data_IF_056059089552
#
_entry.id   IF_056059089552
#
_cell.length_a   1.000
_cell.length_b   1.000
_cell.length_c   1.000
_cell.angle_alpha   90.00
_cell.angle_beta   90.00
_cell.angle_gamma   90.00
#
_symmetry.space_group_name_H-M   'P 1'
#
loop_
_entity.id
_entity.type
_entity.pdbx_description
1 polymer ?
#
# COMPACT_ATOMS: atom_id res chain seq x y z
N UNK A 1 16.44 -25.06 8.81
CA UNK A 1 15.49 -24.99 9.89
C UNK A 1 14.17 -23.79 9.54
N UNK A 2 14.64 -22.74 9.29
CA UNK A 2 13.49 -21.53 9.58
C UNK A 2 12.84 -21.89 8.08
N UNK A 3 13.09 -21.60 7.28
CA UNK A 3 12.59 -22.17 5.18
C UNK A 3 11.60 -23.27 5.15
N UNK A 4 12.02 -24.44 6.36
CA UNK A 4 11.14 -25.34 6.03
C UNK A 4 9.81 -24.77 6.97
N UNK A 5 10.03 -24.50 8.22
CA UNK A 5 8.99 -23.70 9.06
C UNK A 5 8.24 -22.62 8.12
N UNK A 6 8.71 -21.95 7.32
CA UNK A 6 7.92 -20.97 6.77
C UNK A 6 7.52 -21.55 5.41
N UNK A 7 7.66 -22.90 4.85
CA UNK A 7 7.09 -23.30 3.61
C UNK A 7 5.83 -23.72 4.19
N UNK A 8 5.38 -23.98 5.79
CA UNK A 8 4.18 -24.25 6.31
C UNK A 8 3.23 -23.27 6.19
N UNK A 9 3.77 -21.80 6.02
CA UNK A 9 2.64 -21.34 6.64
C UNK A 9 2.17 -20.50 5.61
N UNK A 10 0.84 -20.04 5.60
CA UNK A 10 0.18 -19.37 4.30
C UNK A 10 0.35 -17.97 3.84
N UNK A 11 1.77 -17.67 3.78
CA UNK A 11 2.28 -16.46 3.89
C UNK A 11 1.21 -15.25 2.69
N UNK A 12 1.72 -15.95 1.43
CA UNK A 12 1.32 -15.73 -0.14
C UNK A 12 -0.31 -15.47 -0.10
N UNK A 13 -1.25 -16.32 0.72
CA UNK A 13 -2.81 -16.59 1.06
C UNK A 13 -2.86 -15.26 1.74
N UNK A 14 -2.45 -15.18 2.59
CA UNK A 14 -2.72 -14.02 3.30
C UNK A 14 -2.60 -12.37 3.15
N UNK A 15 -0.77 -12.49 2.75
CA UNK A 15 -1.01 -11.12 1.54
C UNK A 15 -2.01 -10.92 0.74
N UNK A 16 -2.19 -11.90 -0.06
CA UNK A 16 -3.08 -11.43 -1.34
C UNK A 16 -4.96 -10.91 -0.51
N UNK A 17 -5.46 -11.61 1.01
CA UNK A 17 -6.47 -11.31 1.43
C UNK A 17 -6.07 -9.93 2.37
N UNK A 18 -4.86 -9.69 2.51
CA UNK A 18 -4.60 -8.33 2.88
C UNK A 18 -4.74 -6.90 1.57
N UNK A 19 -4.46 -7.65 0.42
CA UNK A 19 -4.34 -6.76 -0.29
C UNK A 19 -5.70 -5.89 -0.85
N UNK A 20 -6.49 -7.73 -1.07
CA UNK A 20 -8.21 -7.00 -1.14
C UNK A 20 -8.29 -6.08 -0.40
N UNK A 21 -8.48 -6.01 1.02
CA UNK A 21 -8.78 -5.51 1.99
C UNK A 21 -8.25 -4.17 1.87
N UNK A 22 -6.95 -3.85 1.71
CA UNK A 22 -6.59 -3.16 1.38
C UNK A 22 -7.08 -2.08 -0.11
N UNK A 23 -7.09 -2.92 -1.06
CA UNK A 23 -8.28 -1.84 -2.21
C UNK A 23 -9.25 -1.78 -2.14
N UNK A 24 -10.17 -2.13 -1.17
CA UNK A 24 -11.96 -2.04 -1.09
C UNK A 24 -12.09 -1.61 -0.17
N UNK A 25 -11.31 -1.47 1.30
CA UNK A 25 -11.78 -0.68 2.42
C UNK A 25 -10.83 0.34 3.42
N UNK A 26 -9.77 -0.27 3.13
CA UNK A 26 -8.54 -0.33 4.38
C UNK A 26 -6.92 0.75 3.88
N UNK A 27 -7.34 2.34 2.96
CA UNK A 27 -6.26 2.72 2.32
C UNK A 27 -4.99 3.06 3.39
N UNK A 28 -5.57 2.97 4.61
CA UNK A 28 -4.67 3.11 5.58
C UNK A 28 -3.56 1.77 5.54
N UNK A 29 -3.73 0.95 4.75
CA UNK A 29 -3.34 -0.55 4.86
C UNK A 29 -1.79 -0.46 3.68
N UNK A 30 -2.58 0.97 2.89
CA UNK A 30 -1.47 0.33 1.73
C UNK A 30 -0.12 0.63 1.25
N UNK A 31 0.47 1.51 2.21
CA UNK A 31 2.23 1.08 2.40
C UNK A 31 2.59 -0.39 3.12
N UNK A 32 2.13 -1.27 4.67
CA UNK A 32 2.24 -1.96 5.01
C UNK A 32 2.38 -3.18 3.96
N UNK A 33 0.87 -3.75 3.80
CA UNK A 33 0.91 -4.46 2.39
C UNK A 33 1.63 -4.51 1.13
N UNK A 34 1.85 -3.14 0.96
CA UNK A 34 3.05 -3.09 -0.31
C UNK A 34 4.39 -3.22 0.06
N UNK A 35 4.94 -3.38 1.16
CA UNK A 35 6.17 -3.92 2.01
C UNK A 35 5.97 -5.55 2.09
N UNK A 36 5.28 -6.06 2.72
CA UNK A 36 5.22 -7.12 2.38
C UNK A 36 4.94 -7.87 1.38
N UNK A 37 4.59 -7.38 0.61
CA UNK A 37 3.91 -8.36 -1.16
C UNK A 37 5.57 -8.40 -1.16
N UNK A 38 6.49 -7.62 -1.28
CA UNK A 38 7.64 -7.81 -2.17
C UNK A 38 8.57 -9.23 -1.66
N UNK A 39 8.06 -9.50 -0.51
CA UNK A 39 8.82 -10.89 0.07
C UNK A 39 7.74 -11.93 -0.35
N UNK A 40 6.96 -11.81 -1.26
CA UNK A 40 5.97 -12.69 -1.27
C UNK A 40 6.82 -14.36 -2.08
N UNK A 41 8.17 -14.17 -2.47
CA UNK A 41 8.54 -15.90 -3.32
C UNK A 41 9.61 -15.67 -2.46
N UNK A 42 10.56 -15.18 -1.26
CA UNK A 42 11.47 -15.24 -0.25
C UNK A 42 10.79 -14.71 1.16
N UNK A 43 9.75 -15.47 1.76
CA UNK A 43 9.21 -15.16 3.10
C UNK A 43 10.23 -15.49 4.12
N UNK A 44 10.27 -14.70 5.32
CA UNK A 44 11.09 -15.17 6.53
C UNK A 44 10.77 -15.19 7.64
N UNK A 45 11.04 -15.40 8.84
CA UNK A 45 10.38 -15.27 10.09
C UNK A 45 9.69 -14.03 10.59
N UNK A 46 10.30 -12.78 10.58
CA UNK A 46 10.34 -11.50 10.55
C UNK A 46 9.13 -10.95 9.44
N UNK A 47 9.39 -11.53 8.34
CA UNK A 47 8.03 -10.67 7.32
C UNK A 47 6.85 -11.56 7.91
N UNK A 48 6.74 -12.64 8.26
CA UNK A 48 5.66 -13.18 9.16
C UNK A 48 5.11 -12.67 10.31
N UNK A 49 5.77 -12.15 10.97
CA UNK A 49 5.75 -11.23 12.13
C UNK A 49 5.21 -9.90 11.99
N UNK A 50 5.57 -9.79 10.79
CA UNK A 50 4.84 -7.90 9.79
C UNK A 50 3.48 -7.89 10.00
N UNK A 51 3.13 -9.39 9.20
CA UNK A 51 2.41 -9.73 8.29
C UNK A 51 0.83 -10.35 9.77
N UNK A 52 1.32 -11.12 10.85
CA UNK A 52 0.78 -10.89 12.43
C UNK A 52 0.43 -9.48 12.66
N UNK A 53 1.32 -8.54 12.52
CA UNK A 53 1.23 -7.18 13.55
C UNK A 53 0.23 -6.27 12.59
N UNK A 54 -0.22 -6.56 10.94
CA UNK A 54 -1.01 -5.87 10.36
C UNK A 54 -2.33 -6.69 10.78
N UNK A 55 -2.72 -7.83 10.83
CA UNK A 55 -3.87 -8.59 11.06
C UNK A 55 -4.07 -8.57 12.50
N UNK A 56 -3.16 -7.94 13.34
CA UNK A 56 -3.92 -7.65 14.93
C UNK A 56 -4.41 -6.21 14.74
N UNK A 57 -3.59 -5.29 13.83
CA UNK A 57 -3.82 -3.86 13.69
C UNK A 57 -5.53 -3.98 13.03
N UNK A 58 -5.93 -5.00 11.67
CA UNK A 58 -7.36 -5.09 11.49
C UNK A 58 -7.89 -5.74 12.62
N UNK A 59 -7.98 -6.87 13.77
CA UNK A 59 -8.67 -7.32 14.45
C UNK A 59 -9.41 -5.56 15.11
N UNK A 60 -8.05 -5.34 16.01
CA UNK A 60 -8.06 -3.81 16.49
C UNK A 60 -8.79 -2.31 16.11
N UNK A 61 -9.07 -2.52 14.84
CA UNK A 61 -9.51 -1.21 13.52
C UNK A 61 -10.37 -1.95 13.03
N UNK A 62 -11.56 -3.11 13.13
CA UNK A 62 -12.34 -3.59 12.97
C UNK A 62 -13.51 -2.92 12.94
N UNK A 63 -13.79 -1.82 13.73
CA UNK A 63 -15.08 -0.55 13.84
C UNK A 63 -14.92 -0.03 12.62
N UNK A 64 -13.72 0.55 12.22
CA UNK A 64 -13.04 1.17 11.29
C UNK A 64 -13.92 1.51 9.57
N UNK A 65 -14.75 1.90 9.19
CA UNK A 65 -15.28 1.78 8.03
C UNK A 65 -15.11 3.26 7.14
N UNK A 66 -15.61 3.36 5.57
CA UNK A 66 -15.50 4.44 4.94
C UNK A 66 -17.02 5.01 5.13
N UNK A 67 -17.32 5.97 5.62
CA UNK A 67 -18.63 6.78 5.61
C UNK A 67 -18.49 7.88 4.45
N UNK A 68 -19.53 7.69 3.52
CA UNK A 68 -19.93 8.36 2.63
C UNK A 68 -20.85 9.50 3.49
N UNK A 69 -21.22 10.71 3.33
CA UNK A 69 -22.01 11.32 4.22
C UNK A 69 -22.66 12.04 3.00
N UNK A 70 -23.21 11.54 1.81
CA UNK A 70 -23.96 12.01 0.95
C UNK A 70 -23.99 13.42 0.23
N UNK A 71 -23.12 14.33 1.03
CA UNK A 71 -22.39 16.08 0.70
C UNK A 71 -22.15 16.02 -0.86
N UNK A 72 -21.52 16.99 -1.06
CA UNK A 72 -21.45 17.55 -2.58
C UNK A 72 -20.15 16.21 -3.08
N UNK A 73 -21.04 15.68 -4.28
CA UNK A 73 -19.95 15.09 -4.82
C UNK A 73 -18.67 16.10 -5.93
N UNK A 74 -18.05 16.38 -4.98
CA UNK A 74 -16.55 17.05 -5.51
C UNK A 74 -16.26 15.82 -5.36
N UNK A 75 -15.26 15.39 -6.51
CA UNK A 75 -14.05 14.55 -6.81
C UNK A 75 -12.79 15.46 -6.68
N UNK A 76 -12.24 15.43 -5.45
CA UNK A 76 -10.79 15.38 -5.16
C UNK A 76 -9.74 14.62 -5.16
N UNK A 77 -8.28 14.84 -6.02
CA UNK A 77 -7.60 14.10 -6.39
C UNK A 77 -6.18 14.51 -5.74
N UNK A 78 -5.14 13.59 -5.06
CA UNK A 78 -4.23 14.02 -4.49
C UNK A 78 -2.84 13.21 -4.82
N UNK A 79 -2.10 13.43 -5.72
CA UNK A 79 -0.95 12.65 -5.99
C UNK A 79 0.31 13.18 -5.45
N UNK A 80 1.02 11.86 -5.13
CA UNK A 80 2.51 12.47 -4.01
C UNK A 80 3.83 12.07 -4.77
N UNK A 81 4.75 11.89 -4.37
CA UNK A 81 5.79 11.19 -4.77
C UNK A 81 7.03 11.41 -4.03
N UNK A 82 7.84 10.25 -3.29
CA UNK A 82 9.02 10.09 -2.42
C UNK A 82 10.34 10.31 -3.24
N UNK A 83 10.96 10.93 -2.80
CA UNK A 83 12.17 11.58 -3.46
C UNK A 83 13.45 10.48 -3.07
N UNK A 84 13.45 8.78 -3.79
CA UNK A 84 13.83 7.61 -4.14
C UNK A 84 14.37 7.31 -2.59
N UNK A 85 13.28 7.33 -1.54
CA UNK A 85 13.50 6.84 -0.76
C UNK A 85 13.76 5.13 -0.53
N UNK A 86 13.25 4.76 -1.41
CA UNK A 86 13.88 3.40 -1.71
C UNK A 86 15.66 2.69 -2.05
N UNK A 87 16.10 2.72 -0.86
CA UNK A 87 17.38 2.48 -0.45
C UNK A 87 17.98 1.06 -1.72
N UNK A 88 17.22 0.18 -1.28
CA UNK A 88 18.01 -0.93 -2.38
C UNK A 88 17.95 -0.73 -3.95
N UNK A 89 16.90 0.08 -4.63
CA UNK A 89 16.89 0.61 -5.67
C UNK A 89 17.01 1.77 -6.57
N UNK A 90 16.90 2.68 -5.54
CA UNK A 90 16.96 4.13 -5.50
C UNK A 90 15.43 4.75 -6.16
N UNK A 91 14.67 4.23 -6.39
CA UNK A 91 13.35 4.03 -6.92
C UNK A 91 12.17 4.72 -6.15
N UNK A 92 11.65 5.69 -6.57
CA UNK A 92 10.97 6.59 -5.84
C UNK A 92 9.33 5.95 -5.61
N UNK A 93 8.84 6.12 -5.12
CA UNK A 93 7.08 5.73 -4.62
C UNK A 93 6.19 7.14 -5.11
N UNK A 94 5.20 6.13 -6.19
CA UNK A 94 3.93 7.22 -6.33
C UNK A 94 2.86 7.04 -5.88
N UNK A 95 2.37 7.54 -5.14
CA UNK A 95 1.14 7.72 -4.24
C UNK A 95 0.00 8.60 -5.00
N UNK A 96 -1.57 8.40 -4.88
CA UNK A 96 -2.82 8.80 -4.84
C UNK A 96 -3.46 8.58 -4.06
N UNK A 97 -4.04 9.64 -3.72
CA UNK A 97 -5.75 9.23 -3.45
C UNK A 97 -6.87 9.98 -3.99
N UNK A 98 -7.49 9.40 -4.20
CA UNK A 98 -9.33 10.23 -4.35
C UNK A 98 -9.87 10.33 -3.87
N UNK A 99 -11.11 11.07 -3.26
CA UNK A 99 -11.50 11.39 -2.41
C UNK A 99 -13.08 11.99 -3.13
N UNK A 100 -14.31 10.91 -2.85
CA UNK A 100 -15.49 12.19 -3.76
C UNK A 100 -16.06 12.37 -1.90
N UNK A 101 -16.45 13.27 -1.88
CA UNK A 101 -17.79 13.76 -0.77
C UNK A 101 -16.40 13.63 0.61
N UNK A 102 -15.00 14.19 0.31
CA UNK A 102 -14.45 13.70 1.82
C UNK A 102 -14.17 12.32 1.89
N UNK A 103 -14.55 11.04 0.85
CA UNK A 103 -13.89 10.02 1.30
C UNK A 103 -13.84 9.31 0.35
N UNK A 104 -12.61 8.43 1.04
CA UNK A 104 -11.38 7.64 -0.76
C UNK A 104 -12.40 7.01 -0.99
N UNK A 105 -11.86 7.16 -2.00
CA UNK A 105 -12.83 6.26 -3.48
C UNK A 105 -11.91 5.07 -4.06
N UNK A 106 -10.54 5.28 -4.12
CA UNK A 106 -9.28 5.28 -5.22
C UNK A 106 -8.29 5.51 -4.48
N UNK A 107 -7.64 4.76 -4.38
CA UNK A 107 -5.75 5.38 -4.06
C UNK A 107 -4.81 3.86 -4.27
N UNK A 108 -3.63 4.66 -4.37
CA UNK A 108 -2.18 3.81 -4.36
C UNK A 108 -1.20 3.94 -4.07
N UNK A 109 -0.11 3.31 -4.00
CA UNK A 109 1.01 3.68 -3.34
C UNK A 109 1.96 2.43 -4.25
N UNK A 110 2.55 2.61 -5.09
CA UNK A 110 2.91 2.22 -6.24
C UNK A 110 4.67 2.26 -6.33
N UNK A 111 5.84 1.38 -6.35
CA UNK A 111 6.80 2.05 -6.51
C UNK A 111 7.13 1.98 -8.37
N UNK A 112 7.94 3.42 -8.31
CA UNK A 112 7.79 3.79 -9.74
C UNK A 112 8.87 2.49 -10.89
N UNK A 113 8.62 2.76 -11.77
CA UNK A 113 9.17 1.60 -12.87
C UNK A 113 10.73 2.29 -13.20
N UNK A 114 10.93 3.57 -12.81
CA UNK A 114 12.24 4.34 -13.67
C UNK A 114 13.03 5.25 -12.36
N UNK A 115 14.04 5.20 -12.26
CA UNK A 115 14.84 5.91 -10.92
C UNK A 115 14.52 7.56 -11.74
N UNK A 116 13.99 8.22 -10.41
CA UNK A 116 13.91 9.67 -11.12
C UNK A 116 14.71 10.66 -10.42
N UNK A 117 15.66 11.05 -11.43
CA UNK A 117 17.02 11.94 -10.96
C UNK A 117 16.60 13.22 -10.35
N UNK A 118 15.45 13.79 -10.10
CA UNK A 118 14.69 15.48 -9.00
C UNK A 118 13.59 14.69 -8.31
N UNK A 119 13.24 15.32 -7.21
CA UNK A 119 11.85 15.22 -6.99
C UNK A 119 10.77 15.76 -7.69
N UNK A 120 11.34 16.71 -8.99
CA UNK A 120 9.98 17.06 -9.99
C UNK A 120 9.71 16.14 -11.14
N UNK A 121 10.70 15.44 -11.68
CA UNK A 121 10.45 14.21 -12.45
C UNK A 121 9.61 12.90 -11.52
N UNK A 122 10.01 13.07 -10.09
CA UNK A 122 9.21 11.85 -9.27
C UNK A 122 7.96 12.43 -9.10
N UNK A 123 7.27 13.86 -9.04
CA UNK A 123 6.33 14.26 -8.84
C UNK A 123 5.45 14.25 -10.11
N UNK A 124 5.91 14.35 -11.05
CA UNK A 124 5.77 14.00 -12.98
C UNK A 124 5.17 12.75 -12.87
N UNK A 125 6.00 12.02 -12.42
CA UNK A 125 5.70 10.68 -12.92
C UNK A 125 4.14 10.03 -11.35
N UNK A 126 4.40 10.68 -10.56
CA UNK A 126 3.49 10.38 -9.51
C UNK A 126 1.75 10.78 -10.34
N UNK A 127 1.98 11.97 -10.70
CA UNK A 127 1.06 12.70 -11.47
C UNK A 127 0.33 12.12 -12.92
N UNK A 128 1.17 11.72 -13.34
CA UNK A 128 0.86 10.49 -14.44
C UNK A 128 0.08 9.30 -13.77
N UNK A 129 0.67 8.86 -12.75
CA UNK A 129 -0.09 7.15 -12.61
C UNK A 129 -1.21 8.06 -11.61
N UNK A 130 -1.95 9.44 -11.59
CA UNK A 130 -2.85 9.38 -10.88
C UNK A 130 -4.26 9.70 -11.68
N UNK A 131 -3.60 9.65 -13.23
CA UNK A 131 -4.69 10.32 -14.28
C UNK A 131 -4.74 8.81 -14.94
#
# INVERSE_FOLDING_TARGET
EEKKHMAKVPYASVVRSLMYAMMCTRPDLCFAVRMVSRYQSNSGPDHWVAVKRILNYLKGTSDLALCYNGGSLRLVGCSDADGSADRDERKSTSRYAFLLGGTAITWCNKKQACVSLSTMEAGYVASTSAI
#
